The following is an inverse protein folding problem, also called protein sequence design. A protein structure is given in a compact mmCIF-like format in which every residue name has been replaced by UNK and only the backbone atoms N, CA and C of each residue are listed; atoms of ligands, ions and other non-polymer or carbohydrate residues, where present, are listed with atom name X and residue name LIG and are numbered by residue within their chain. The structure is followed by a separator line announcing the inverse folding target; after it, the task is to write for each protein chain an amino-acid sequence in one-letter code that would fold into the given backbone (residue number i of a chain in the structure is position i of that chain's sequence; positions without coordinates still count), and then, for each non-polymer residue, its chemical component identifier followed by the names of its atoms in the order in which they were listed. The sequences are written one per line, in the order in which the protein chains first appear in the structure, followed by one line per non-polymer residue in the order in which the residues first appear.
data_IF_766103354950
#
_entry.id   IF_766103354950
#
_cell.length_a   1.000
_cell.length_b   1.000
_cell.length_c   1.000
_cell.angle_alpha   90.00
_cell.angle_beta   90.00
_cell.angle_gamma   90.00
#
_symmetry.space_group_name_H-M   'P 1'
#
loop_
_entity.id
_entity.type
_entity.pdbx_description
1 polymer ?
#
# COMPACT_ATOMS: atom_id res chain seq x y z
N UNK A 1 -1.65 15.69 55.44
CA UNK A 1 -1.41 14.54 55.03
C UNK A 1 -0.39 13.70 55.19
N UNK A 2 -0.09 13.11 56.08
CA UNK A 2 1.50 12.71 56.20
C UNK A 2 1.92 11.82 55.15
N UNK A 3 2.66 11.61 53.88
CA UNK A 3 3.33 10.65 53.29
C UNK A 3 3.46 9.31 53.26
N UNK A 4 3.23 8.88 54.56
CA UNK A 4 2.55 7.57 55.18
C UNK A 4 1.54 6.98 54.54
N UNK A 5 0.13 7.91 54.61
CA UNK A 5 -0.95 7.69 53.95
C UNK A 5 -1.07 7.60 52.67
N UNK A 6 -0.58 8.29 51.98
CA UNK A 6 -0.35 8.06 50.62
C UNK A 6 0.51 6.47 49.40
N UNK A 7 1.58 6.54 50.53
CA UNK A 7 1.90 4.79 50.19
C UNK A 7 0.92 3.87 50.52
N UNK A 8 -0.07 4.14 51.64
CA UNK A 8 -0.96 2.82 52.11
C UNK A 8 -2.15 3.12 51.10
N UNK A 9 -2.46 4.02 50.62
CA UNK A 9 -3.35 4.14 49.24
C UNK A 9 -2.74 3.42 48.21
N UNK A 10 -1.82 3.82 47.56
CA UNK A 10 -1.43 2.68 46.72
C UNK A 10 -0.67 1.62 46.68
N UNK A 11 -1.02 0.86 47.89
CA UNK A 11 -0.73 -0.59 48.08
C UNK A 11 -1.99 -1.28 48.88
N UNK A 12 -3.18 -0.55 48.35
CA UNK A 12 -4.17 -1.43 48.70
C UNK A 12 -4.42 -2.19 47.44
N UNK A 13 -5.33 -3.60 47.96
CA UNK A 13 -5.50 -4.67 46.97
C UNK A 13 -6.09 -4.15 45.71
N UNK A 14 -6.91 -3.72 46.20
CA UNK A 14 -7.84 -2.59 44.98
C UNK A 14 -7.24 -1.65 43.65
N UNK A 15 -6.16 -1.32 44.53
CA UNK A 15 -5.45 -0.55 43.03
C UNK A 15 -4.74 -1.14 42.01
N UNK A 16 -4.01 -2.40 42.55
CA UNK A 16 -3.00 -3.81 42.10
C UNK A 16 -4.90 -4.41 41.29
N UNK A 17 -5.65 -4.30 41.63
CA UNK A 17 -6.68 -4.96 40.83
C UNK A 17 -7.33 -4.04 39.49
N UNK A 18 -7.21 -2.69 40.27
CA UNK A 18 -7.33 -1.63 39.15
C UNK A 18 -6.49 -1.23 37.81
N UNK A 19 -5.34 -1.50 38.24
CA UNK A 19 -4.14 -1.53 37.49
C UNK A 19 -4.05 -2.81 36.07
N UNK A 20 -4.68 -3.89 37.08
CA UNK A 20 -4.87 -4.99 35.97
C UNK A 20 -5.58 -5.38 35.04
N UNK A 21 -6.63 -4.63 35.63
CA UNK A 21 -7.97 -4.18 34.77
C UNK A 21 -7.63 -3.47 33.56
N UNK A 22 -7.63 -2.47 34.13
CA UNK A 22 -6.70 -0.96 33.00
C UNK A 22 -5.46 -1.65 32.17
N UNK A 23 -4.55 -2.66 32.65
CA UNK A 23 -3.88 -3.19 31.31
C UNK A 23 -4.31 -3.89 30.53
N UNK A 24 -5.43 -4.49 30.93
CA UNK A 24 -5.73 -5.61 30.48
C UNK A 24 -7.08 -4.77 29.08
N UNK A 25 -7.31 -3.66 29.63
CA UNK A 25 -8.61 -3.12 28.54
C UNK A 25 -7.59 -2.37 27.57
N UNK A 26 -6.10 -1.55 28.48
CA UNK A 26 -5.14 -1.04 27.04
C UNK A 26 -4.62 -2.10 26.03
N UNK A 27 -4.48 -2.90 26.41
CA UNK A 27 -3.63 -4.03 25.67
C UNK A 27 -4.73 -4.18 24.45
N UNK A 28 -6.23 -5.02 24.82
CA UNK A 28 -7.01 -5.12 23.89
C UNK A 28 -7.23 -3.74 22.91
N UNK A 29 -7.58 -2.67 23.21
CA UNK A 29 -7.31 -1.20 22.78
C UNK A 29 -6.53 -1.11 21.41
N UNK A 30 -4.93 -1.98 21.94
CA UNK A 30 -3.83 -1.63 21.76
C UNK A 30 -4.00 -2.87 20.12
N UNK A 31 -4.38 -3.87 20.68
CA UNK A 31 -4.90 -4.98 19.38
C UNK A 31 -5.86 -4.42 18.58
N UNK A 32 -7.02 -3.80 18.92
CA UNK A 32 -8.16 -2.92 18.08
C UNK A 32 -6.94 -1.74 17.53
N UNK A 33 -6.08 -1.12 18.17
CA UNK A 33 -5.78 0.15 16.98
C UNK A 33 -4.39 -0.73 16.03
N UNK A 34 -3.72 -1.48 15.92
CA UNK A 34 -3.04 -2.61 15.52
C UNK A 34 -3.83 -2.90 13.93
N UNK A 35 -4.95 -3.41 14.38
CA UNK A 35 -6.04 -4.52 13.76
C UNK A 35 -6.53 -3.15 12.50
N UNK A 36 -7.21 -2.35 12.98
CA UNK A 36 -7.57 -1.19 12.49
C UNK A 36 -6.50 -0.46 11.42
N UNK A 37 -5.28 0.00 11.96
CA UNK A 37 -4.46 0.63 11.48
C UNK A 37 -3.97 -0.45 10.21
N UNK A 38 -3.79 -1.64 10.43
CA UNK A 38 -3.59 -2.72 9.55
C UNK A 38 -4.46 -2.71 8.31
N UNK A 39 -5.83 -2.63 8.74
CA UNK A 39 -6.85 -2.74 7.47
C UNK A 39 -6.66 -1.75 6.84
N UNK A 40 -6.91 -0.23 7.33
CA UNK A 40 -6.29 1.21 6.54
C UNK A 40 -5.22 1.22 5.57
N UNK A 41 -3.89 1.09 6.03
CA UNK A 41 -2.94 0.40 5.38
C UNK A 41 -2.95 -0.62 3.83
N UNK A 42 -3.92 -1.71 4.38
CA UNK A 42 -4.10 -2.51 3.59
C UNK A 42 -5.45 -1.74 2.56
N UNK A 43 -6.23 -1.03 2.54
CA UNK A 43 -6.58 -0.93 1.67
C UNK A 43 -6.57 0.35 0.73
N UNK A 44 -5.68 1.49 1.47
CA UNK A 44 -5.21 2.52 0.81
C UNK A 44 -3.96 1.41 -0.31
N UNK A 45 -3.22 0.24 -0.21
CA UNK A 45 -2.09 -0.16 -0.95
C UNK A 45 -2.77 -1.13 -1.93
N UNK A 46 -4.14 -2.00 -1.76
CA UNK A 46 -4.78 -2.55 -2.54
C UNK A 46 -5.68 -2.22 -3.20
N UNK A 47 -6.20 -0.69 -3.25
CA UNK A 47 -7.29 -0.22 -4.10
C UNK A 47 -6.44 -0.43 -5.49
N UNK A 48 -7.81 -0.60 -6.55
CA UNK A 48 -7.25 -0.89 -7.83
C UNK A 48 -7.55 0.35 -8.45
N UNK A 49 -7.66 1.62 -7.31
CA UNK A 49 -8.17 2.99 -8.06
C UNK A 49 -7.28 3.49 -9.12
N UNK A 50 -7.53 3.77 -10.45
CA UNK A 50 -6.81 4.57 -11.42
C UNK A 50 -6.63 6.10 -11.25
N UNK A 51 -5.35 6.45 -11.35
CA UNK A 51 -5.08 7.99 -11.21
C UNK A 51 -6.14 8.95 -11.61
N UNK A 52 -7.17 8.34 -12.74
CA UNK A 52 -8.00 9.32 -12.88
C UNK A 52 -8.71 8.59 -13.59
N UNK A 53 -9.99 7.95 -12.97
CA UNK A 53 -11.17 7.05 -14.01
C UNK A 53 -12.40 7.88 -14.68
N UNK A 54 -11.78 9.21 -14.88
CA UNK A 54 -12.93 9.69 -15.47
C UNK A 54 -11.80 10.34 -17.02
N UNK A 55 -10.45 10.50 -17.33
CA UNK A 55 -9.40 11.07 -17.90
C UNK A 55 -8.82 9.98 -18.99
N UNK A 56 -9.16 9.85 -20.17
CA UNK A 56 -8.75 9.20 -21.46
C UNK A 56 -7.90 9.52 -21.77
N UNK A 57 -7.10 10.62 -21.28
CA UNK A 57 -5.89 10.92 -22.32
C UNK A 57 -4.88 10.14 -22.42
N UNK A 58 -4.54 9.78 -23.24
CA UNK A 58 -3.40 8.54 -23.69
C UNK A 58 -2.16 9.14 -23.15
N UNK A 59 -1.13 8.33 -22.18
CA UNK A 59 -0.31 8.89 -22.01
C UNK A 59 1.26 7.78 -22.48
N UNK A 60 1.96 8.12 -23.62
CA UNK A 60 3.50 7.29 -24.01
C UNK A 60 4.18 6.88 -22.46
N UNK A 61 4.90 5.70 -22.12
CA UNK A 61 5.99 5.25 -21.50
C UNK A 61 6.54 4.38 -22.39
N UNK A 62 8.05 4.53 -22.12
CA UNK A 62 9.32 4.37 -22.72
C UNK A 62 9.90 3.44 -21.87
N UNK A 63 10.26 1.99 -21.79
CA UNK A 63 10.71 1.35 -20.37
C UNK A 63 11.82 0.68 -21.26
N UNK A 64 13.27 0.85 -20.92
CA UNK A 64 14.25 0.46 -21.53
C UNK A 64 14.71 -0.52 -20.71
N UNK A 65 15.41 -1.90 -21.73
CA UNK A 65 16.38 -3.07 -21.19
C UNK A 65 16.75 -2.87 -19.92
N UNK A 66 16.64 -4.15 -19.04
CA UNK A 66 16.65 -4.56 -17.37
C UNK A 66 16.79 -2.60 -16.91
N UNK A 67 15.47 -2.29 -17.15
CA UNK A 67 15.19 -0.85 -16.02
C UNK A 67 14.31 -1.88 -14.85
N UNK A 68 14.94 -0.96 -13.63
CA UNK A 68 14.76 -1.51 -12.37
C UNK A 68 13.06 -1.31 -11.87
N UNK A 69 12.49 -1.95 -11.05
CA UNK A 69 11.26 -1.82 -10.88
C UNK A 69 10.29 -0.22 -10.21
N UNK A 70 11.80 0.26 -9.48
CA UNK A 70 11.31 1.12 -9.23
C UNK A 70 11.77 2.52 -10.13
N UNK A 71 12.89 2.34 -10.94
CA UNK A 71 12.74 3.22 -11.90
C UNK A 71 11.69 3.69 -12.94
N UNK A 72 11.05 1.98 -13.15
CA UNK A 72 9.90 2.50 -14.11
C UNK A 72 8.47 2.81 -13.46
N UNK A 73 8.71 2.79 -11.61
CA UNK A 73 7.35 3.00 -11.16
C UNK A 73 7.87 4.60 -11.09
N UNK A 74 8.83 5.07 -11.26
CA UNK A 74 9.20 6.76 -11.04
C UNK A 74 8.44 7.48 -12.34
N UNK A 75 8.81 6.75 -13.38
CA UNK A 75 8.27 7.16 -14.87
C UNK A 75 6.95 7.26 -14.74
N UNK A 76 6.51 6.30 -14.82
CA UNK A 76 4.94 6.17 -14.33
C UNK A 76 4.06 7.21 -13.25
N UNK A 77 4.88 7.68 -12.10
CA UNK A 77 4.38 8.80 -11.21
C UNK A 77 4.98 10.14 -12.09
N UNK A 78 5.57 9.97 -12.57
CA UNK A 78 6.28 11.39 -13.61
C UNK A 78 5.09 11.70 -14.58
N UNK A 79 4.78 10.36 -15.03
CA UNK A 79 3.19 10.72 -15.72
C UNK A 79 2.11 10.47 -15.23
N UNK A 80 1.69 10.63 -14.34
CA UNK A 80 0.60 10.71 -13.45
C UNK A 80 -0.01 9.96 -14.02
N UNK A 81 0.44 8.39 -13.79
CA UNK A 81 -0.28 7.06 -14.00
C UNK A 81 -0.84 6.37 -12.55
N UNK A 82 0.28 6.61 -11.81
CA UNK A 82 -0.55 5.88 -10.49
C UNK A 82 0.14 7.22 -9.74
N UNK A 83 -0.39 7.15 -8.29
CA UNK A 83 -0.09 7.75 -7.23
C UNK A 83 1.06 7.96 -6.52
N UNK A 84 1.93 6.77 -6.75
CA UNK A 84 2.85 6.31 -5.41
C UNK A 84 3.90 5.44 -6.02
N UNK A 85 5.44 5.47 -6.36
CA UNK A 85 6.33 4.46 -6.45
C UNK A 85 6.49 3.83 -5.63
N UNK A 86 6.37 3.87 -3.98
CA UNK A 86 6.55 2.73 -3.29
C UNK A 86 5.53 1.74 -3.34
N UNK A 87 3.89 2.10 -3.26
CA UNK A 87 2.86 1.40 -3.53
C UNK A 87 2.73 0.43 -4.56
N UNK A 88 3.26 0.63 -6.03
CA UNK A 88 3.64 0.06 -6.69
C UNK A 88 4.60 -0.83 -6.98
N UNK A 89 5.60 -0.69 -6.32
CA UNK A 89 6.74 -1.76 -6.26
C UNK A 89 5.96 -2.87 -5.12
N UNK A 90 5.41 -2.59 -3.99
CA UNK A 90 4.67 -3.12 -3.07
C UNK A 90 3.96 -4.03 -3.86
N UNK A 91 2.98 -3.51 -4.46
CA UNK A 91 2.12 -4.35 -5.32
C UNK A 91 2.56 -4.84 -5.96
N UNK A 92 3.62 -4.87 -6.69
CA UNK A 92 4.23 -6.04 -7.53
C UNK A 92 4.72 -7.12 -6.26
N UNK A 93 5.45 -7.03 -5.71
CA UNK A 93 5.94 -7.90 -4.69
C UNK A 93 4.98 -8.94 -3.95
N UNK A 94 3.70 -8.09 -3.91
CA UNK A 94 2.96 -9.41 -3.70
C UNK A 94 1.76 -10.19 -4.51
N UNK A 95 1.91 -9.61 -5.70
CA UNK A 95 1.06 -9.88 -7.39
C UNK A 95 1.96 -11.05 -7.77
N UNK A 96 1.31 -11.45 -8.69
CA UNK A 96 1.63 -13.07 -9.32
C UNK A 96 3.01 -12.20 -10.18
N UNK A 97 3.15 -11.04 -10.37
CA UNK A 97 4.00 -10.20 -10.96
C UNK A 97 5.51 -10.29 -10.41
N UNK A 98 5.52 -10.81 -9.36
CA UNK A 98 6.67 -10.77 -8.58
C UNK A 98 8.36 -11.01 -9.01
N UNK A 99 8.16 -12.13 -9.85
CA UNK A 99 9.89 -13.00 -10.44
C UNK A 99 9.96 -12.58 -11.33
N UNK A 100 8.71 -11.51 -12.18
CA UNK A 100 8.98 -11.20 -13.70
C UNK A 100 9.44 -10.31 -14.21
N UNK A 101 9.99 -9.83 -15.27
CA UNK A 101 10.39 -8.06 -15.30
C UNK A 101 10.31 -7.78 -16.28
N UNK A 102 9.57 -6.42 -16.06
CA UNK A 102 8.81 -5.47 -17.30
C UNK A 102 9.43 -5.77 -18.99
N UNK A 103 9.03 -6.00 -19.37
CA UNK A 103 9.47 -6.12 -21.01
C UNK A 103 10.12 -4.60 -21.47
N UNK A 104 11.32 -4.16 -21.87
CA UNK A 104 11.26 -3.45 -22.53
C UNK A 104 10.40 -2.57 -23.77
N UNK A 105 10.15 -1.71 -24.14
CA UNK A 105 9.08 -1.09 -25.50
C UNK A 105 8.63 0.07 -24.69
N UNK A 106 7.59 0.41 -25.98
CA UNK A 106 6.77 1.77 -25.90
C UNK A 106 5.47 1.31 -25.78
N UNK A 107 4.85 1.97 -24.58
CA UNK A 107 3.60 1.45 -24.15
C UNK A 107 2.65 2.77 -24.40
N UNK A 108 1.71 2.69 -24.16
CA UNK A 108 0.49 3.85 -24.37
C UNK A 108 -0.24 3.17 -23.40
N UNK A 109 -0.62 4.16 -22.06
CA UNK A 109 -1.73 4.07 -21.00
C UNK A 109 -2.31 5.11 -21.14
N UNK A 110 -3.63 4.65 -20.28
CA UNK A 110 -4.33 5.81 -19.98
C UNK A 110 -4.51 6.30 -17.85
N UNK A 111 -4.75 7.04 -17.78
CA UNK A 111 -5.00 7.73 -16.49
C UNK A 111 -6.21 6.49 -15.51
N UNK A 112 -6.97 6.33 -16.28
CA UNK A 112 -8.02 6.04 -16.48
C UNK A 112 -7.92 4.32 -15.82
N UNK A 113 -6.77 3.23 -16.16
CA UNK A 113 -5.83 2.59 -16.32
C UNK A 113 -6.25 1.91 -14.82
N UNK A 114 -6.17 1.02 -14.36
CA UNK A 114 -5.67 0.56 -13.00
C UNK A 114 -4.01 -0.08 -12.65
N UNK A 115 -3.30 0.04 -11.68
CA UNK A 115 -2.24 -0.16 -11.55
C UNK A 115 -1.41 -1.65 -11.66
N UNK A 116 -3.02 -2.37 -11.73
CA UNK A 116 -2.68 -4.03 -12.31
C UNK A 116 -3.12 -3.98 -13.60
N UNK A 117 -3.52 -3.49 -13.99
CA UNK A 117 -3.74 -3.26 -15.75
C UNK A 117 -2.17 -2.61 -16.11
N UNK A 118 -2.13 -1.83 -15.97
CA UNK A 118 -0.47 -1.12 -16.28
C UNK A 118 0.80 -2.27 -15.92
N UNK A 119 0.71 -2.97 -14.80
CA UNK A 119 1.89 -3.53 -14.20
C UNK A 119 1.41 -5.30 -15.44
N UNK A 120 0.09 -5.52 -15.58
CA UNK A 120 0.05 -6.68 -16.45
C UNK A 120 0.45 -6.68 -17.67
N UNK A 121 -0.07 -5.30 -18.11
CA UNK A 121 0.36 -4.70 -19.66
C UNK A 121 2.10 -4.71 -19.88
N UNK A 122 2.80 -4.56 -18.82
CA UNK A 122 4.07 -4.46 -18.62
C UNK A 122 5.07 -5.72 -18.50
N UNK A 123 4.37 -6.28 -17.75
CA UNK A 123 4.63 -7.92 -17.33
C UNK A 123 4.26 -8.55 -19.15
N UNK A 124 3.89 -8.36 -19.88
CA UNK A 124 3.49 -9.08 -20.93
C UNK A 124 2.14 -9.91 -20.98
N UNK A 125 1.38 -10.00 -19.85
CA UNK A 125 -0.07 -10.52 -19.08
C UNK A 125 -1.33 -10.60 -20.36
N UNK A 126 -1.06 -8.94 -20.45
CA UNK A 126 -1.83 -8.45 -21.97
C UNK A 126 -1.57 -7.65 -22.72
N UNK A 127 -1.04 -8.87 -23.60
CA UNK A 127 -0.42 -8.73 -24.74
C UNK A 127 -2.19 -8.25 -25.06
N UNK A 128 -2.87 -6.49 -25.41
CA UNK A 128 -3.88 -6.26 -25.91
C UNK A 128 -3.94 -6.90 -27.55
N UNK A 129 -5.05 -7.98 -27.89
CA UNK A 129 -5.20 -7.87 -29.41
C UNK A 129 -5.19 -6.98 -30.54
N UNK A 130 -5.14 -5.91 -29.64
CA UNK A 130 -4.98 -4.55 -30.43
C UNK A 130 -4.21 -4.15 -31.74
N UNK A 131 -3.10 -4.80 -31.37
CA UNK A 131 -1.48 -4.80 -31.84
C UNK A 131 -1.52 -6.12 -33.40
N UNK A 132 -2.56 -6.64 -33.73
CA UNK A 132 -2.97 -7.38 -34.65
C UNK A 132 -3.71 -6.53 -35.84
N UNK A 133 -3.74 -5.56 -36.11
CA UNK A 133 -4.43 -4.98 -37.27
C UNK A 133 -3.86 -4.36 -38.52
#
# INVERSE_FOLDING_TARGET
MSLSEEKKFFHSEGWQLFFRTLSRVFLICAIFCIFYGASFLAEQTFSHQPYNAQSHKKVTVIVTQNESDEKVAETLVSKKLIYGKTRFVIRKYFSKYKDKSFISGTYEFTQSQGMDDIMGILCGDHVSEEIIQ
#
